data_IF_200008922040
#
_entry.id   IF_200008922040
#
_cell.length_a   1.000
_cell.length_b   1.000
_cell.length_c   1.000
_cell.angle_alpha   90.00
_cell.angle_beta   90.00
_cell.angle_gamma   90.00
#
_symmetry.space_group_name_H-M   'P 1'
#
loop_
_entity.id
_entity.type
_entity.pdbx_description
1 polymer ?
#
# COMPACT_ATOMS: atom_id res chain seq x y z
N UNK A 1 -10.16 -16.86 5.79
CA UNK A 1 -10.09 -16.11 6.82
C UNK A 1 -8.96 -14.93 6.63
N UNK A 2 -9.76 -13.59 7.33
CA UNK A 2 -9.41 -12.61 6.87
C UNK A 2 -7.63 -12.10 7.45
N UNK A 3 -7.48 -12.98 8.44
CA UNK A 3 -5.90 -12.84 8.75
C UNK A 3 -5.11 -13.48 7.93
N UNK A 4 -5.32 -14.06 6.91
CA UNK A 4 -4.69 -14.49 5.91
C UNK A 4 -5.01 -13.73 4.77
N UNK A 5 -6.17 -12.99 4.46
CA UNK A 5 -5.61 -11.70 3.37
C UNK A 5 -5.37 -11.17 3.73
N UNK A 6 -4.71 -10.29 4.82
CA UNK A 6 -4.28 -9.19 5.36
C UNK A 6 -2.78 -9.71 5.40
N UNK A 7 -2.47 -11.04 5.94
CA UNK A 7 -0.60 -11.38 6.13
C UNK A 7 -0.34 -11.50 4.62
N UNK A 8 -1.36 -12.17 3.31
CA UNK A 8 -0.99 -12.09 2.27
C UNK A 8 -0.69 -10.54 1.51
N UNK A 9 -1.85 -9.81 2.00
CA UNK A 9 -1.06 -8.20 1.43
C UNK A 9 0.14 -7.67 1.74
N UNK A 10 0.23 -8.43 3.26
CA UNK A 10 1.59 -7.30 4.07
C UNK A 10 2.90 -8.06 3.37
N UNK A 11 2.65 -9.27 2.63
CA UNK A 11 3.52 -10.26 2.50
C UNK A 11 3.90 -9.48 1.21
N UNK A 12 2.94 -8.91 0.29
CA UNK A 12 3.11 -8.26 -1.16
C UNK A 12 3.87 -6.75 -1.17
N UNK A 13 3.25 -6.52 0.07
CA UNK A 13 3.76 -4.66 0.43
C UNK A 13 5.28 -4.96 0.93
N UNK A 14 5.78 -5.34 1.70
CA UNK A 14 6.96 -5.98 2.29
C UNK A 14 8.15 -5.88 0.35
N UNK A 15 7.43 -6.15 -0.71
CA UNK A 15 8.36 -6.73 -1.95
C UNK A 15 8.47 -5.85 -2.53
N UNK A 16 7.93 -4.47 -2.58
CA UNK A 16 7.54 -3.25 -3.32
C UNK A 16 9.11 -2.90 -3.00
N UNK A 17 9.57 -2.34 -4.19
CA UNK A 17 11.08 -1.62 -4.35
C UNK A 17 10.70 -0.34 -4.16
N UNK A 18 11.78 -0.03 -3.34
CA UNK A 18 12.19 1.74 -3.44
C UNK A 18 11.81 2.22 -4.53
N UNK A 19 11.25 3.55 -4.71
CA UNK A 19 11.19 4.33 -6.07
C UNK A 19 10.12 4.18 -6.73
N UNK A 20 8.97 3.00 -6.45
CA UNK A 20 7.73 1.92 -7.02
C UNK A 20 6.63 2.42 -6.70
N UNK A 21 5.50 2.55 -6.90
CA UNK A 21 3.65 2.53 -6.29
C UNK A 21 3.02 1.82 -6.58
N UNK A 22 2.50 0.88 -5.92
CA UNK A 22 1.46 -0.07 -6.05
C UNK A 22 -0.03 0.64 -6.10
N UNK A 23 -1.00 0.46 -6.63
CA UNK A 23 -2.45 0.63 -6.40
C UNK A 23 -3.13 -0.58 -5.33
N UNK A 24 -3.80 -0.21 -4.38
CA UNK A 24 -4.77 -1.39 -3.84
C UNK A 24 -5.62 -1.93 -4.78
N UNK A 25 -6.06 -1.80 -5.89
CA UNK A 25 -6.60 -2.43 -6.67
C UNK A 25 -5.44 -3.92 -7.31
N UNK A 26 -3.93 -3.03 -7.23
CA UNK A 26 -2.70 -4.04 -8.17
C UNK A 26 -2.53 -4.96 -6.77
N UNK A 27 -2.90 -4.50 -5.59
CA UNK A 27 -2.64 -5.56 -4.76
C UNK A 27 -3.25 -6.71 -4.63
N UNK A 28 -4.74 -5.77 -4.45
CA UNK A 28 -6.38 -6.64 -4.54
C UNK A 28 -6.00 -7.86 -5.20
N UNK A 29 -5.64 -7.78 -6.80
CA UNK A 29 -5.26 -8.80 -7.96
C UNK A 29 -4.18 -9.52 -7.76
N UNK A 30 -3.07 -9.44 -7.16
CA UNK A 30 -1.58 -10.21 -6.54
C UNK A 30 -2.22 -10.71 -5.61
N UNK A 31 -3.09 -10.30 -4.51
CA UNK A 31 -3.32 -11.24 -3.26
C UNK A 31 -4.79 -12.34 -3.96
N UNK A 32 -4.66 -12.58 -5.16
CA UNK A 32 -6.02 -13.20 -6.10
C UNK A 32 -7.29 -13.21 -5.56
N UNK A 33 -7.45 -11.84 -5.26
CA UNK A 33 -8.87 -11.13 -4.64
C UNK A 33 -9.54 -9.71 -5.13
N UNK A 34 -9.56 -9.81 -6.49
CA UNK A 34 -9.31 -8.15 -7.13
C UNK A 34 -10.66 -7.48 -6.97
N UNK A 35 -11.79 -7.78 -6.37
CA UNK A 35 -12.79 -7.41 -5.73
C UNK A 35 -12.48 -6.95 -4.38
N UNK A 36 -11.16 -6.84 -3.31
CA UNK A 36 -11.13 -6.30 -2.06
C UNK A 36 -10.22 -5.44 -2.18
N UNK A 37 -10.36 -4.35 -3.26
CA UNK A 37 -9.51 -3.29 -2.88
C UNK A 37 -9.71 -2.11 -1.76
N UNK A 38 -10.53 -2.56 -1.28
CA UNK A 38 -11.15 -1.60 -0.01
C UNK A 38 -10.79 -2.02 1.36
N UNK A 39 -10.63 -3.53 1.38
CA UNK A 39 -9.96 -4.39 2.58
C UNK A 39 -8.63 -4.54 2.44
N UNK A 40 -7.94 -3.91 0.79
CA UNK A 40 -6.54 -3.77 1.28
C UNK A 40 -6.15 -1.99 1.60
N UNK A 41 -6.98 -1.47 1.25
CA UNK A 41 -6.83 -0.08 2.27
C UNK A 41 -7.26 -0.29 3.80
N UNK A 42 -8.01 -0.98 4.14
CA UNK A 42 -8.26 -1.27 5.72
C UNK A 42 -6.90 -1.80 6.02
N UNK A 43 -5.77 -3.01 5.88
CA UNK A 43 -4.77 -3.46 6.06
C UNK A 43 -3.80 -2.80 6.12
N UNK A 44 -3.91 -2.25 4.89
CA UNK A 44 -2.73 -0.54 5.01
C UNK A 44 -2.71 0.51 5.82
N UNK A 45 -3.98 0.62 6.46
CA UNK A 45 -4.34 1.56 7.70
C UNK A 45 -4.02 1.01 8.43
N UNK A 46 -4.46 -0.57 9.04
CA UNK A 46 -4.56 -0.79 10.44
C UNK A 46 -2.45 -2.13 10.19
N UNK A 47 -1.86 -1.93 9.17
CA UNK A 47 -0.30 -2.42 9.38
C UNK A 47 -0.01 -2.23 10.68
N UNK A 48 0.46 -3.55 11.32
CA UNK A 48 1.02 -3.08 12.37
C UNK A 48 3.10 -2.59 12.40
N UNK A 49 3.13 -1.77 13.07
CA UNK A 49 4.56 -1.09 12.88
C UNK A 49 5.81 -1.78 13.29
N UNK A 50 5.21 -2.69 13.49
CA UNK A 50 6.88 -3.49 14.04
C UNK A 50 7.08 -4.25 12.42
N UNK A 51 6.19 -3.99 11.59
CA UNK A 51 6.60 -4.76 10.51
C UNK A 51 7.24 -4.04 9.38
N UNK A 52 7.44 -2.41 9.88
CA UNK A 52 8.10 -1.75 8.77
C UNK A 52 7.86 -1.61 7.46
N UNK A 53 6.48 -1.86 7.19
CA UNK A 53 6.05 -2.27 5.66
C UNK A 53 6.10 -0.56 5.17
N UNK A 54 6.55 -0.77 4.07
CA UNK A 54 6.44 0.34 3.05
C UNK A 54 4.85 0.48 2.53
N UNK A 55 4.01 1.15 3.62
CA UNK A 55 2.62 1.10 3.22
C UNK A 55 2.69 2.70 2.80
N UNK A 56 3.71 3.80 2.55
CA UNK A 56 3.99 4.90 1.56
C UNK A 56 3.67 4.46 0.10
N UNK A 57 4.20 3.15 0.14
CA UNK A 57 4.42 2.95 -1.27
C UNK A 57 3.19 2.77 -2.01
N UNK A 58 1.92 2.75 -1.55
CA UNK A 58 0.86 1.80 -2.10
C UNK A 58 -0.90 3.72 -1.73
N UNK A 59 -0.82 3.73 -3.07
CA UNK A 59 -2.07 4.56 -3.33
C UNK A 59 -3.41 4.11 -4.13
N UNK A 60 -3.95 4.97 -4.05
CA UNK A 60 -5.53 4.39 -4.80
C UNK A 60 -5.14 4.14 -6.20
N UNK A 61 -6.63 4.02 -6.95
CA UNK A 61 -6.45 3.44 -8.10
C UNK A 61 -6.67 5.09 -9.30
N UNK A 62 -6.26 5.58 -8.49
CA UNK A 62 -6.08 6.80 -9.12
C UNK A 62 -4.83 7.71 -9.34
N UNK A 63 -4.11 6.76 -8.10
CA UNK A 63 -2.41 7.37 -7.99
C UNK A 63 -2.54 8.31 -7.01
N UNK A 64 -3.57 8.45 -5.96
CA UNK A 64 -3.51 9.85 -4.77
C UNK A 64 -3.34 9.49 -3.61
N UNK A 65 -3.05 10.02 -2.85
CA UNK A 65 -2.38 9.66 -1.77
C UNK A 65 -3.22 9.20 -0.71
N UNK A 66 -3.15 8.66 0.78
CA UNK A 66 -3.81 8.88 1.57
C UNK A 66 -4.26 10.00 2.59
N UNK A 67 -5.30 10.56 2.27
CA UNK A 67 -6.29 11.82 2.63
C UNK A 67 -5.37 12.44 4.21
N UNK A 68 -5.35 11.94 5.15
CA UNK A 68 -4.47 11.81 6.27
C UNK A 68 -3.40 11.97 6.75
N UNK A 69 -2.86 11.43 5.82
CA UNK A 69 -1.42 10.89 6.19
C UNK A 69 -0.32 11.85 4.82
N UNK A 70 -0.29 13.05 5.62
CA UNK A 70 0.75 13.96 4.76
C UNK A 70 2.13 13.56 4.59
N UNK A 71 2.57 13.06 5.72
CA UNK A 71 4.01 12.34 5.30
C UNK A 71 4.29 11.23 3.82
N UNK A 72 3.35 10.96 3.86
CA UNK A 72 3.11 9.83 2.57
C UNK A 72 3.96 10.55 1.27
N UNK A 73 3.52 11.99 1.30
CA UNK A 73 4.26 12.21 -0.02
C UNK A 73 5.71 12.70 0.26
N UNK A 74 5.72 13.43 1.46
CA UNK A 74 7.20 13.21 1.61
C UNK A 74 8.36 12.02 1.53
N UNK A 75 7.62 10.72 2.11
CA UNK A 75 9.03 9.70 1.48
C UNK A 75 8.68 9.23 0.44
N UNK A 76 7.56 9.43 -0.47
CA UNK A 76 7.44 8.74 -1.72
C UNK A 76 8.83 10.01 -2.77
N UNK A 77 8.41 11.04 -2.42
CA UNK A 77 10.05 12.01 -2.68
C UNK A 77 11.01 12.02 -2.38
N UNK A 78 11.36 11.51 -1.56
CA UNK A 78 12.79 10.69 -0.81
C UNK A 78 13.04 10.06 -1.47
N UNK A 79 12.31 8.92 -2.26
CA UNK A 79 12.67 7.56 -2.99
C UNK A 79 12.58 8.32 -4.54
N UNK A 80 12.64 9.41 -5.09
CA UNK A 80 12.79 9.58 -5.95
C UNK A 80 11.29 10.33 -7.06
N UNK A 81 10.42 9.47 -6.58
CA UNK A 81 9.02 9.77 -6.83
C UNK A 81 8.53 11.30 -6.84
N UNK A 82 7.82 11.89 -8.39
CA UNK A 82 7.86 12.95 -8.80
C UNK A 82 5.89 13.21 -9.09
N UNK A 83 5.58 14.70 -7.93
CA UNK A 83 4.75 14.75 -7.81
C UNK A 83 4.24 16.53 -8.76
N UNK A 84 3.35 16.18 -9.51
CA UNK A 84 2.77 17.52 -9.78
C UNK A 84 1.74 18.46 -9.05
#
# INVERSE_FOLDING_TARGET
MKADFYTEVYNIVKEIPEGNVVTYGQLAKLARRPQCSRMVGQAMFNAPRELNLPCHRVVNSQGRLAPNWTEQRELLEKEGIAFK
#
